data_IF_090667562407
#
_entry.id   IF_090667562407
#
_cell.length_a   1.000
_cell.length_b   1.000
_cell.length_c   1.000
_cell.angle_alpha   90.00
_cell.angle_beta   90.00
_cell.angle_gamma   90.00
#
_symmetry.space_group_name_H-M   'P 1'
#
loop_
_entity.id
_entity.type
_entity.pdbx_description
1 polymer ?
#
# COMPACT_ATOMS: atom_id res chain seq x y z
N UNK A 1 -61.56 0.28 -17.41
CA UNK A 1 -63.19 0.52 -17.44
C UNK A 1 -63.13 1.26 -16.14
N UNK A 2 -63.28 2.38 -16.20
CA UNK A 2 -63.67 3.18 -14.94
C UNK A 2 -65.17 2.71 -14.41
N UNK A 3 -64.38 2.71 -12.92
CA UNK A 3 -65.97 2.53 -11.98
C UNK A 3 -66.29 3.29 -11.05
N UNK A 4 -67.00 4.26 -10.66
CA UNK A 4 -67.48 5.41 -10.05
C UNK A 4 -68.90 4.62 -9.04
N UNK A 5 -68.37 5.14 -7.78
CA UNK A 5 -69.12 4.45 -6.78
C UNK A 5 -69.74 5.47 -5.92
N UNK A 6 -70.71 5.98 -5.41
CA UNK A 6 -71.40 7.30 -4.68
C UNK A 6 -70.70 6.57 -3.38
N UNK A 7 -70.23 6.99 -2.07
CA UNK A 7 -70.09 6.90 -1.03
C UNK A 7 -70.60 8.13 0.04
N UNK A 8 -71.13 8.17 1.23
CA UNK A 8 -71.36 9.06 1.70
C UNK A 8 -70.26 8.95 3.41
N UNK A 9 -69.74 10.21 3.44
CA UNK A 9 -68.76 9.90 4.21
C UNK A 9 -69.40 10.08 5.60
N UNK A 10 -68.52 9.65 6.64
CA UNK A 10 -69.11 9.85 7.89
C UNK A 10 -69.84 10.96 8.65
N UNK A 11 -69.35 12.20 8.02
CA UNK A 11 -69.32 14.12 8.32
C UNK A 11 -70.88 13.94 7.18
N UNK A 12 -71.35 13.50 6.57
CA UNK A 12 -72.82 13.11 5.95
C UNK A 12 -72.45 13.79 4.09
N UNK A 13 -71.32 14.45 3.98
CA UNK A 13 -70.95 14.87 2.93
C UNK A 13 -70.48 13.37 1.73
N UNK A 14 -71.36 13.72 0.69
CA UNK A 14 -70.82 12.73 -0.46
C UNK A 14 -70.05 12.74 -1.23
N UNK A 15 -69.38 11.74 -1.38
CA UNK A 15 -68.05 11.72 -2.02
C UNK A 15 -68.18 10.60 -3.30
N UNK A 16 -67.58 10.92 -4.08
CA UNK A 16 -67.46 9.87 -5.31
C UNK A 16 -66.58 9.07 -5.54
N UNK A 17 -65.73 8.18 -5.29
CA UNK A 17 -64.44 7.08 -5.19
C UNK A 17 -64.59 6.63 -6.86
N UNK A 18 -63.77 7.29 -7.66
CA UNK A 18 -63.51 6.58 -8.89
C UNK A 18 -62.39 5.67 -8.83
N UNK A 19 -62.41 4.49 -9.65
CA UNK A 19 -61.21 3.43 -9.95
C UNK A 19 -61.37 2.97 -11.62
N UNK A 20 -60.02 3.19 -11.50
CA UNK A 20 -59.73 2.57 -12.87
C UNK A 20 -58.93 0.98 -12.88
N UNK A 21 -59.29 0.55 -13.79
CA UNK A 21 -58.26 -1.23 -13.63
C UNK A 21 -58.24 -1.72 -15.02
N UNK A 22 -57.42 -1.56 -15.49
CA UNK A 22 -56.85 -2.40 -16.65
C UNK A 22 -56.23 -4.37 -16.60
N UNK A 23 -56.90 -4.96 -17.15
CA UNK A 23 -56.69 -6.48 -17.29
C UNK A 23 -56.06 -6.80 -19.00
N UNK A 24 -55.31 -7.84 -18.38
CA UNK A 24 -54.58 -8.12 -19.79
C UNK A 24 -54.37 -10.05 -19.40
N UNK A 25 -54.73 -10.77 -20.28
CA UNK A 25 -54.87 -11.95 -20.31
C UNK A 25 -55.79 -12.58 -18.44
N UNK A 26 -56.76 -12.25 -18.19
CA UNK A 26 -57.56 -11.93 -16.90
C UNK A 26 -57.22 -11.27 -15.24
N UNK A 27 -55.78 -11.23 -15.80
CA UNK A 27 -55.15 -10.60 -14.72
C UNK A 27 -55.34 -9.08 -14.35
N UNK A 28 -55.87 -8.41 -13.54
CA UNK A 28 -55.68 -7.25 -13.32
C UNK A 28 -54.11 -6.83 -12.98
N UNK A 29 -53.93 -6.58 -14.43
CA UNK A 29 -52.37 -5.21 -14.75
C UNK A 29 -52.13 -3.85 -13.61
N UNK A 30 -53.16 -3.22 -13.36
CA UNK A 30 -53.22 -2.10 -13.16
C UNK A 30 -54.34 -1.79 -12.39
N UNK A 31 -54.16 -1.27 -10.71
CA UNK A 31 -55.84 -0.65 -10.53
C UNK A 31 -55.32 0.59 -10.00
N UNK A 32 -55.77 1.85 -9.70
CA UNK A 32 -55.88 2.77 -9.34
C UNK A 32 -57.21 3.54 -8.51
N UNK A 33 -57.13 4.20 -7.86
CA UNK A 33 -58.76 4.84 -6.98
C UNK A 33 -58.68 6.14 -6.41
N UNK A 34 -59.37 7.22 -6.37
CA UNK A 34 -59.32 8.23 -5.73
C UNK A 34 -60.64 8.55 -5.62
N UNK A 35 -61.16 9.34 -4.25
CA UNK A 35 -62.00 9.68 -3.90
C UNK A 35 -61.93 11.35 -4.09
N UNK A 36 -63.10 12.16 -4.73
CA UNK A 36 -63.60 13.14 -4.99
C UNK A 36 -64.87 13.95 -4.35
N UNK A 37 -64.92 14.81 -4.42
CA UNK A 37 -66.53 15.60 -3.63
C UNK A 37 -67.45 16.08 -4.37
N UNK A 38 -66.96 15.73 -5.98
CA UNK A 38 -67.97 16.08 -7.26
C UNK A 38 -67.90 15.23 -8.26
N UNK A 39 -69.40 14.08 -8.42
CA UNK A 39 -69.14 13.08 -9.51
C UNK A 39 -68.25 13.36 -10.95
N UNK A 40 -68.81 15.05 -11.51
CA UNK A 40 -67.78 15.14 -12.45
C UNK A 40 -66.60 15.17 -12.47
N UNK A 41 -66.22 15.23 -11.72
CA UNK A 41 -64.47 15.34 -10.58
C UNK A 41 -63.73 14.01 -11.22
N UNK A 42 -64.66 13.18 -10.52
CA UNK A 42 -64.05 11.60 -10.52
C UNK A 42 -64.71 11.30 -11.85
N UNK A 43 -65.27 11.91 -12.68
CA UNK A 43 -65.71 10.94 -13.66
C UNK A 43 -64.25 11.82 -14.91
N UNK A 44 -64.02 13.06 -14.91
CA UNK A 44 -62.82 13.77 -15.50
C UNK A 44 -61.87 13.34 -15.57
N UNK A 45 -61.66 12.88 -13.89
CA UNK A 45 -60.40 12.47 -13.83
C UNK A 45 -59.97 11.01 -14.12
N UNK A 46 -61.21 9.76 -14.20
CA UNK A 46 -60.99 8.80 -14.63
C UNK A 46 -60.87 8.85 -16.05
N UNK A 47 -61.83 9.92 -16.95
CA UNK A 47 -61.09 9.45 -18.13
C UNK A 47 -60.13 10.07 -18.80
N UNK A 48 -59.29 11.17 -18.38
CA UNK A 48 -58.02 11.38 -17.96
C UNK A 48 -56.72 10.17 -18.09
N UNK A 49 -57.07 9.25 -16.82
CA UNK A 49 -56.13 8.41 -16.63
C UNK A 49 -56.37 7.23 -17.64
N UNK A 50 -57.41 7.22 -18.12
CA UNK A 50 -57.91 6.01 -19.22
C UNK A 50 -57.19 6.26 -20.34
N UNK A 51 -56.94 7.66 -20.88
CA UNK A 51 -56.62 8.38 -21.71
C UNK A 51 -54.80 7.89 -21.59
N UNK A 52 -54.08 8.82 -20.30
CA UNK A 52 -53.04 8.33 -20.30
C UNK A 52 -52.60 6.63 -20.47
N UNK A 53 -53.35 5.73 -20.04
CA UNK A 53 -53.04 4.68 -20.14
C UNK A 53 -53.34 3.80 -21.21
N UNK A 54 -53.42 4.47 -22.60
CA UNK A 54 -54.09 4.30 -23.93
C UNK A 54 -52.72 4.00 -24.70
N UNK A 55 -51.42 5.09 -24.61
CA UNK A 55 -49.86 4.74 -24.86
C UNK A 55 -49.11 3.68 -24.51
N UNK A 56 -48.43 2.92 -25.63
CA UNK A 56 -47.90 2.23 -25.78
C UNK A 56 -46.83 2.10 -24.93
N UNK A 57 -47.26 1.03 -23.74
CA UNK A 57 -46.27 1.00 -22.32
C UNK A 57 -46.42 1.95 -21.49
N UNK A 58 -47.60 2.59 -21.59
CA UNK A 58 -48.19 3.99 -20.17
C UNK A 58 -48.17 3.57 -19.03
N UNK A 59 -48.92 1.97 -18.33
CA UNK A 59 -48.95 1.79 -18.10
C UNK A 59 -47.70 1.39 -16.86
N UNK A 60 -46.92 0.58 -17.99
CA UNK A 60 -45.33 0.65 -17.13
C UNK A 60 -44.49 1.56 -17.02
N UNK A 61 -44.48 2.94 -17.70
CA UNK A 61 -44.10 3.95 -17.81
C UNK A 61 -44.59 4.91 -16.02
N UNK A 62 -46.03 4.34 -15.78
CA UNK A 62 -46.47 4.65 -14.71
C UNK A 62 -46.79 4.07 -13.46
N UNK A 63 -45.95 2.58 -13.29
CA UNK A 63 -45.92 1.91 -12.29
C UNK A 63 -44.54 2.20 -12.48
N UNK A 64 -43.44 2.64 -13.24
CA UNK A 64 -41.97 2.84 -13.16
C UNK A 64 -42.43 4.34 -12.16
N UNK A 65 -42.82 5.20 -12.57
CA UNK A 65 -43.70 6.65 -11.85
C UNK A 65 -43.41 5.80 -9.96
N UNK A 66 -44.15 5.13 -9.45
CA UNK A 66 -44.07 4.54 -8.11
C UNK A 66 -42.83 3.64 -7.99
N UNK A 67 -41.77 3.22 -8.53
CA UNK A 67 -41.04 2.49 -8.18
C UNK A 67 -39.95 3.19 -7.08
N UNK A 68 -39.77 2.15 -5.48
CA UNK A 68 -39.11 3.05 -4.85
C UNK A 68 -37.68 2.60 -4.90
N UNK A 69 -36.89 2.90 -4.43
CA UNK A 69 -35.24 2.39 -4.06
C UNK A 69 -35.24 0.54 -3.53
N UNK A 70 -36.27 0.87 -2.47
CA UNK A 70 -36.33 -0.39 -2.00
C UNK A 70 -36.85 -1.23 -2.87
N UNK A 71 -37.84 -1.30 -3.97
CA UNK A 71 -38.43 -2.09 -4.87
C UNK A 71 -37.14 -2.35 -6.04
N UNK A 72 -36.60 -1.13 -6.01
CA UNK A 72 -35.21 -1.77 -7.05
C UNK A 72 -34.39 -2.62 -6.05
N UNK A 73 -34.01 -2.48 -5.11
CA UNK A 73 -32.57 -3.19 -4.69
C UNK A 73 -32.91 -4.35 -4.05
N UNK A 74 -34.45 -4.46 -3.68
CA UNK A 74 -34.93 -6.02 -3.96
C UNK A 74 -34.97 -6.73 -5.46
N UNK A 75 -35.25 -6.12 -6.29
CA UNK A 75 -35.57 -6.93 -7.66
C UNK A 75 -34.35 -6.93 -8.27
N UNK A 76 -33.14 -5.75 -7.96
CA UNK A 76 -31.37 -6.08 -7.71
C UNK A 76 -30.91 -7.03 -7.28
N UNK A 77 -31.54 -7.65 -6.50
CA UNK A 77 -30.93 -8.44 -5.59
C UNK A 77 -31.59 -10.01 -6.17
N UNK A 78 -32.64 -9.83 -6.09
CA UNK A 78 -33.41 -11.52 -6.74
C UNK A 78 -32.93 -11.48 -8.09
N UNK A 79 -32.45 -10.88 -9.00
CA UNK A 79 -31.69 -10.99 -9.99
C UNK A 79 -30.38 -11.43 -10.59
N UNK A 80 -29.74 -11.09 -9.23
CA UNK A 80 -28.07 -11.07 -9.11
C UNK A 80 -27.27 -12.12 -8.26
N UNK A 81 -28.25 -12.52 -7.35
CA UNK A 81 -28.00 -13.48 -6.39
C UNK A 81 -27.81 -14.87 -6.35
N UNK A 82 -28.69 -15.14 -7.57
CA UNK A 82 -28.65 -16.69 -8.15
C UNK A 82 -27.38 -17.02 -8.86
N UNK A 83 -27.17 -15.62 -9.61
CA UNK A 83 -25.88 -15.80 -10.53
C UNK A 83 -25.04 -15.61 -9.66
N UNK A 84 -24.71 -15.98 -8.53
CA UNK A 84 -23.15 -15.86 -7.32
C UNK A 84 -22.79 -13.99 -7.73
N UNK A 85 -23.63 -13.07 -8.21
CA UNK A 85 -22.89 -11.98 -8.90
C UNK A 85 -22.92 -10.81 -7.43
N UNK A 86 -23.85 -11.27 -6.50
CA UNK A 86 -23.88 -10.99 -5.28
C UNK A 86 -22.94 -11.28 -4.10
N UNK A 87 -21.32 -10.50 -3.72
CA UNK A 87 -20.78 -10.97 -2.88
C UNK A 87 -21.20 -10.45 -1.57
N UNK A 88 -21.36 -11.33 -0.73
CA UNK A 88 -21.29 -10.80 0.97
C UNK A 88 -21.48 -9.62 1.35
N UNK A 89 -20.53 -9.00 1.39
CA UNK A 89 -20.40 -7.54 1.84
C UNK A 89 -21.35 -6.74 1.30
N UNK A 90 -21.63 -6.77 -0.06
CA UNK A 90 -22.77 -5.67 -0.71
C UNK A 90 -24.07 -6.34 -0.62
N UNK A 91 -24.59 -8.05 -0.48
CA UNK A 91 -26.10 -8.08 -0.11
C UNK A 91 -26.06 -7.64 1.46
N UNK A 92 -25.33 -7.54 2.32
CA UNK A 92 -25.37 -7.52 3.86
C UNK A 92 -25.42 -5.57 3.27
N UNK A 93 -25.17 -4.99 2.72
CA UNK A 93 -25.60 -3.03 2.67
C UNK A 93 -26.49 -3.43 1.77
N UNK A 94 -27.28 -3.99 0.68
CA UNK A 94 -28.40 -3.95 0.19
C UNK A 94 -29.32 -4.21 1.21
N UNK A 95 -29.14 -5.43 2.13
CA UNK A 95 -30.03 -5.33 3.00
C UNK A 95 -30.25 -4.77 3.99
N UNK A 96 -29.59 -4.08 4.45
CA UNK A 96 -29.16 -2.81 5.31
C UNK A 96 -30.15 -1.53 4.82
N UNK A 97 -29.71 -1.32 3.48
CA UNK A 97 -30.25 -0.17 3.05
C UNK A 97 -31.56 -0.51 2.79
N UNK A 98 -32.24 -1.89 2.68
CA UNK A 98 -33.48 -1.80 2.75
C UNK A 98 -34.29 -1.75 4.14
N UNK A 99 -33.71 -1.71 4.83
CA UNK A 99 -34.20 -1.45 6.35
C UNK A 99 -34.40 0.03 6.76
N UNK A 100 -34.04 1.08 6.49
CA UNK A 100 -33.98 2.79 6.04
C UNK A 100 -34.62 3.15 5.36
N UNK A 101 -34.78 4.67 5.69
CA UNK A 101 -35.85 5.66 5.10
C UNK A 101 -35.38 5.84 3.60
N UNK A 102 -34.26 5.60 3.31
CA UNK A 102 -34.29 5.56 1.86
C UNK A 102 -34.51 4.95 1.11
N UNK A 103 -34.67 3.81 1.43
CA UNK A 103 -35.61 2.40 0.80
C UNK A 103 -36.93 3.13 0.52
N UNK A 104 -37.64 3.64 1.38
CA UNK A 104 -38.51 3.89 0.92
C UNK A 104 -39.01 5.36 -0.09
N UNK A 105 -37.64 6.22 -0.35
CA UNK A 105 -37.83 7.05 -1.77
C UNK A 105 -38.25 6.67 -3.09
N UNK A 106 -39.33 7.34 -3.68
CA UNK A 106 -39.70 6.86 -4.96
C UNK A 106 -37.90 7.22 -5.72
N UNK A 107 -37.70 6.29 -6.70
CA UNK A 107 -36.50 6.37 -7.08
C UNK A 107 -36.44 6.92 -8.11
N UNK A 108 -37.54 7.96 -8.82
CA UNK A 108 -37.44 8.83 -9.87
C UNK A 108 -37.42 10.25 -9.25
N UNK A 109 -37.26 10.53 -7.69
CA UNK A 109 -37.52 11.68 -7.23
C UNK A 109 -36.41 11.66 -6.22
N UNK A 110 -35.55 10.79 -6.38
CA UNK A 110 -34.16 10.52 -5.03
C UNK A 110 -33.04 11.69 -5.85
N UNK A 111 -32.85 12.66 -4.74
CA UNK A 111 -32.12 13.74 -4.98
C UNK A 111 -31.06 13.59 -4.27
N UNK A 112 -30.09 14.47 -4.37
CA UNK A 112 -28.76 14.76 -3.37
C UNK A 112 -29.29 14.86 -2.06
N UNK A 113 -30.17 15.41 -1.62
CA UNK A 113 -30.44 16.18 -0.07
C UNK A 113 -30.85 14.39 0.56
N UNK A 114 -31.34 13.66 -0.18
CA UNK A 114 -32.21 12.90 0.49
C UNK A 114 -31.17 11.50 0.49
N UNK A 115 -29.99 11.68 -0.04
CA UNK A 115 -28.52 10.91 -0.24
C UNK A 115 -27.80 11.36 1.11
N UNK A 116 -27.22 12.90 1.04
CA UNK A 116 -26.60 13.38 2.22
C UNK A 116 -27.34 13.21 3.21
N UNK A 117 -29.09 12.91 3.43
CA UNK A 117 -29.62 12.85 4.79
C UNK A 117 -29.28 11.28 5.52
N UNK A 118 -29.12 10.30 4.47
CA UNK A 118 -29.17 9.23 4.66
C UNK A 118 -27.49 8.86 5.49
N UNK A 119 -26.99 9.46 4.23
CA UNK A 119 -25.45 9.26 4.76
C UNK A 119 -24.70 9.99 6.46
N UNK A 120 -26.13 10.95 6.94
CA UNK A 120 -25.91 12.11 8.12
C UNK A 120 -26.31 10.95 8.99
N UNK A 121 -27.41 10.02 9.17
CA UNK A 121 -28.52 9.26 9.85
C UNK A 121 -27.15 8.09 10.10
N UNK A 122 -26.80 7.47 8.87
CA UNK A 122 -25.71 6.17 8.83
C UNK A 122 -24.55 6.49 9.95
N UNK A 123 -23.90 7.84 9.89
CA UNK A 123 -23.33 8.27 10.98
C UNK A 123 -23.60 8.19 12.48
N UNK A 124 -24.63 9.00 12.53
CA UNK A 124 -25.18 8.98 13.78
C UNK A 124 -25.42 7.49 14.51
N UNK A 125 -26.08 6.87 13.28
CA UNK A 125 -25.93 5.48 14.09
C UNK A 125 -25.12 4.56 14.45
N UNK A 126 -23.61 5.13 14.29
CA UNK A 126 -22.22 4.89 14.29
C UNK A 126 -21.31 4.19 13.18
N UNK A 127 -21.80 4.47 11.70
CA UNK A 127 -21.15 4.05 11.04
C UNK A 127 -20.09 5.17 10.88
N UNK A 128 -18.57 4.44 10.38
CA UNK A 128 -17.01 4.63 9.96
C UNK A 128 -17.47 5.36 8.55
N UNK A 129 -16.96 6.38 7.62
CA UNK A 129 -16.97 6.82 6.61
C UNK A 129 -16.78 5.62 5.41
N UNK A 130 -16.37 5.26 5.96
CA UNK A 130 -15.83 3.89 4.62
C UNK A 130 -16.77 2.78 4.48
N UNK A 131 -17.74 2.97 5.28
CA UNK A 131 -19.09 2.25 5.52
C UNK A 131 -20.19 2.52 5.05
N UNK A 132 -20.20 3.75 5.02
CA UNK A 132 -21.10 4.71 4.11
C UNK A 132 -20.93 4.75 2.89
N UNK A 133 -19.48 4.67 2.63
CA UNK A 133 -19.44 4.67 1.39
C UNK A 133 -19.53 3.68 0.32
N UNK A 134 -19.67 2.41 1.07
CA UNK A 134 -20.19 1.32 0.36
C UNK A 134 -21.68 1.63 0.15
N UNK A 135 -22.35 2.07 1.16
CA UNK A 135 -24.33 2.20 1.03
C UNK A 135 -24.48 3.06 -0.39
N UNK A 136 -23.86 3.72 -0.31
CA UNK A 136 -23.89 4.90 -1.40
C UNK A 136 -22.79 4.01 -3.07
N UNK A 137 -22.25 3.80 -3.33
CA UNK A 137 -21.45 3.30 -3.63
C UNK A 137 -22.03 1.86 -4.38
N UNK A 138 -22.94 0.74 -3.86
CA UNK A 138 -23.72 -0.07 -4.36
C UNK A 138 -25.36 0.59 -4.53
N UNK A 139 -25.72 1.44 -3.56
CA UNK A 139 -26.81 2.29 -4.15
C UNK A 139 -26.52 2.76 -5.66
N UNK A 140 -25.83 3.52 -6.16
CA UNK A 140 -25.59 3.66 -7.12
C UNK A 140 -25.14 2.45 -9.16
N UNK A 141 -24.94 1.50 -7.92
CA UNK A 141 -24.89 0.26 -8.58
C UNK A 141 -26.39 0.09 -9.09
N UNK A 142 -27.17 -0.05 -8.12
CA UNK A 142 -28.79 -0.83 -8.18
C UNK A 142 -29.23 0.58 -9.17
N UNK A 143 -28.77 1.68 -9.00
CA UNK A 143 -30.08 2.91 -9.93
C UNK A 143 -29.20 2.74 -11.30
N UNK A 144 -28.13 2.51 -11.37
CA UNK A 144 -27.07 2.42 -12.69
C UNK A 144 -28.28 1.18 -14.08
N UNK A 145 -27.83 0.27 -12.59
CA UNK A 145 -28.59 -1.24 -13.76
C UNK A 145 -30.22 -1.07 -14.27
N UNK A 146 -30.80 -0.63 -13.44
CA UNK A 146 -31.98 -0.49 -13.18
C UNK A 146 -32.22 0.78 -14.67
N UNK A 147 -31.51 1.68 -14.71
CA UNK A 147 -31.48 2.57 -15.91
C UNK A 147 -31.33 1.41 -17.43
N UNK A 148 -30.02 0.64 -17.09
CA UNK A 148 -29.28 0.02 -18.20
C UNK A 148 -30.64 -1.37 -18.66
N UNK A 149 -30.21 -2.02 -17.57
CA UNK A 149 -31.51 -3.32 -17.80
C UNK A 149 -32.74 -2.96 -17.80
N UNK A 150 -33.50 -2.44 -16.80
CA UNK A 150 -34.33 -2.48 -16.78
C UNK A 150 -35.07 -0.99 -17.59
N UNK A 151 -34.61 -0.41 -18.38
CA UNK A 151 -34.62 0.90 -19.02
C UNK A 151 -35.75 1.71 -17.92
N UNK A 152 -35.69 1.76 -16.99
CA UNK A 152 -35.93 2.92 -16.06
C UNK A 152 -35.50 4.31 -15.88
N UNK A 153 -36.45 5.50 -16.34
CA UNK A 153 -35.81 6.63 -16.49
C UNK A 153 -35.08 7.19 -14.97
N UNK A 154 -34.37 6.33 -14.23
CA UNK A 154 -33.84 6.59 -13.02
C UNK A 154 -32.01 6.68 -13.59
N UNK A 155 -31.52 7.28 -12.44
CA UNK A 155 -30.04 7.12 -12.65
C UNK A 155 -28.79 7.77 -11.45
N UNK A 156 -27.53 7.37 -11.42
CA UNK A 156 -27.37 7.36 -10.24
C UNK A 156 -26.91 9.06 -10.06
N UNK A 157 -27.22 9.81 -10.88
CA UNK A 157 -27.06 11.70 -10.65
C UNK A 157 -26.97 12.03 -9.18
N UNK A 158 -28.10 11.51 -8.67
CA UNK A 158 -28.38 12.43 -7.42
C UNK A 158 -27.15 11.75 -6.18
N UNK A 159 -26.36 10.33 -6.77
CA UNK A 159 -25.23 10.09 -5.47
C UNK A 159 -24.28 10.80 -6.28
N UNK A 160 -23.94 11.15 -7.82
CA UNK A 160 -23.16 11.66 -8.13
C UNK A 160 -22.83 13.60 -7.72
N UNK A 161 -24.35 14.01 -7.95
CA UNK A 161 -24.04 15.29 -7.20
C UNK A 161 -23.99 15.71 -5.93
N UNK A 162 -24.44 14.37 -4.75
CA UNK A 162 -24.46 14.29 -3.44
C UNK A 162 -22.62 14.06 -3.15
N UNK A 163 -21.72 13.47 -4.05
CA UNK A 163 -20.29 13.11 -3.66
C UNK A 163 -19.63 14.02 -3.07
N UNK A 164 -19.66 14.99 -3.47
CA UNK A 164 -18.69 16.42 -3.27
C UNK A 164 -19.23 16.71 -1.89
N UNK A 165 -20.17 17.11 -2.07
CA UNK A 165 -20.93 17.75 0.34
C UNK A 165 -20.61 16.46 0.69
N UNK A 166 -20.82 14.92 0.05
CA UNK A 166 -20.41 13.75 1.34
C UNK A 166 -19.07 14.28 1.36
N UNK A 167 -17.92 14.19 0.78
CA UNK A 167 -16.58 14.14 0.50
C UNK A 167 -16.03 15.37 1.99
N UNK A 168 -17.04 16.87 1.37
CA UNK A 168 -16.48 17.94 2.30
C UNK A 168 -17.02 17.89 3.77
N UNK A 169 -17.72 17.26 3.60
CA UNK A 169 -18.60 16.59 5.45
C UNK A 169 -17.99 15.54 6.07
N UNK A 170 -17.09 14.90 5.30
CA UNK A 170 -16.57 13.70 6.21
C UNK A 170 -17.43 12.69 6.39
N UNK A 171 -18.39 12.85 5.65
CA UNK A 171 -19.74 11.77 5.60
C UNK A 171 -18.92 10.02 4.66
N UNK A 172 -18.47 10.23 4.01
CA UNK A 172 -18.32 9.23 3.48
C UNK A 172 -16.23 9.38 3.15
N UNK A 173 -15.56 8.53 3.23
CA UNK A 173 -14.07 8.58 3.08
C UNK A 173 -13.30 6.95 2.85
N UNK A 174 -12.55 6.86 2.15
CA UNK A 174 -11.04 5.81 2.38
C UNK A 174 -11.51 5.13 3.63
N UNK A 175 -11.44 4.21 4.08
CA UNK A 175 -10.59 3.02 5.47
C UNK A 175 -9.64 3.48 5.54
N UNK A 176 -8.89 4.39 6.57
CA UNK A 176 -7.49 4.31 7.53
C UNK A 176 -6.40 3.19 7.15
N UNK A 177 -5.58 3.67 6.48
CA UNK A 177 -4.37 3.02 6.44
C UNK A 177 -4.25 2.32 8.00
N UNK A 178 -3.46 1.19 8.50
CA UNK A 178 -3.29 0.40 9.93
C UNK A 178 -1.63 -0.05 9.48
N UNK A 179 -0.95 0.69 10.40
CA UNK A 179 0.52 0.44 10.50
C UNK A 179 0.94 -0.69 11.58
N UNK A 180 -0.29 -0.83 12.53
CA UNK A 180 0.08 -1.85 13.47
C UNK A 180 1.09 -2.76 13.53
N UNK A 181 1.42 -2.90 13.94
CA UNK A 181 2.90 -4.58 14.26
C UNK A 181 3.05 -4.86 15.54
N UNK A 182 2.79 -6.32 15.72
CA UNK A 182 2.25 -6.93 16.75
C UNK A 182 3.69 -6.89 17.22
N UNK A 183 4.07 -6.29 19.03
CA UNK A 183 5.50 -6.41 19.65
C UNK A 183 5.95 -7.97 20.13
N UNK A 184 7.55 -8.01 20.19
CA UNK A 184 7.90 -9.32 20.40
C UNK A 184 7.64 -10.02 21.24
N UNK A 185 6.97 -9.25 22.94
CA UNK A 185 6.52 -9.35 23.55
C UNK A 185 4.56 -10.18 23.90
N UNK A 186 3.87 -9.10 22.97
CA UNK A 186 2.79 -9.41 22.87
C UNK A 186 2.40 -10.66 22.13
N UNK A 187 3.46 -10.93 20.65
CA UNK A 187 3.09 -12.16 20.09
C UNK A 187 3.67 -13.05 21.27
N UNK A 188 4.89 -13.07 22.22
CA UNK A 188 5.01 -14.20 22.87
C UNK A 188 3.91 -14.67 23.80
N UNK A 189 3.46 -13.94 24.20
CA UNK A 189 1.93 -13.85 25.08
C UNK A 189 0.43 -14.41 23.90
N UNK A 190 0.80 -14.00 23.32
CA UNK A 190 -0.70 -14.29 22.31
C UNK A 190 -0.12 -16.10 22.14
N UNK A 191 0.78 -16.73 21.71
CA UNK A 191 1.40 -17.77 21.50
C UNK A 191 1.10 -18.61 22.43
N UNK A 192 1.78 -18.58 23.65
CA UNK A 192 1.40 -18.82 24.96
C UNK A 192 0.13 -19.00 25.33
N UNK A 193 -1.10 -17.94 25.22
CA UNK A 193 -2.92 -18.40 24.68
C UNK A 193 -3.37 -19.13 24.05
N UNK A 194 -2.68 -19.12 22.74
CA UNK A 194 -3.11 -20.44 21.77
C UNK A 194 -2.54 -21.58 22.03
N UNK A 195 -1.30 -21.65 22.27
CA UNK A 195 -0.92 -23.54 23.11
C UNK A 195 -2.01 -23.40 24.08
N UNK A 196 -1.86 -22.93 24.81
CA UNK A 196 -3.15 -23.67 26.18
C UNK A 196 -4.60 -23.93 25.49
N UNK A 197 -4.79 -23.02 24.10
CA UNK A 197 -5.94 -23.79 23.70
C UNK A 197 -6.07 -24.29 23.13
N UNK A 198 -4.58 -24.78 21.98
CA UNK A 198 -4.49 -25.88 21.01
C UNK A 198 -4.32 -27.35 21.96
N UNK A 199 -3.62 -27.29 23.26
CA UNK A 199 -3.87 -27.82 24.20
C UNK A 199 -5.30 -29.13 24.75
N UNK A 200 -6.09 -27.84 24.47
CA UNK A 200 -7.74 -29.19 25.00
C UNK A 200 -7.88 -30.17 23.54
N UNK A 201 -7.71 -31.17 24.52
CA UNK A 201 -8.28 -32.87 24.02
C UNK A 201 -9.63 -32.61 22.81
N UNK A 202 -10.19 -31.34 22.74
CA UNK A 202 -11.69 -31.60 21.79
C UNK A 202 -11.23 -30.55 20.62
N UNK A 203 -9.39 -29.85 20.60
CA UNK A 203 -8.90 -29.03 19.73
C UNK A 203 -7.99 -29.60 18.74
N UNK A 204 -8.91 -29.36 17.47
CA UNK A 204 -7.74 -29.85 16.90
C UNK A 204 -7.17 -29.12 15.47
N UNK A 205 -7.38 -27.33 15.91
CA UNK A 205 -6.44 -26.66 15.09
C UNK A 205 -5.20 -26.03 15.83
N UNK A 206 -3.83 -25.89 14.67
CA UNK A 206 -2.84 -26.23 15.27
C UNK A 206 -2.91 -24.40 14.91
N UNK A 207 -3.07 -23.95 16.22
CA UNK A 207 -3.48 -22.42 16.12
C UNK A 207 -1.80 -21.13 15.90
N UNK A 208 -0.58 -21.92 16.51
CA UNK A 208 0.32 -21.23 16.69
C UNK A 208 0.71 -21.64 15.28
N UNK A 209 0.86 -22.82 14.25
CA UNK A 209 1.40 -22.78 13.38
C UNK A 209 0.75 -21.85 12.31
N UNK A 210 -0.62 -22.12 12.26
CA UNK A 210 -1.08 -21.28 11.38
C UNK A 210 -1.37 -19.72 11.76
N UNK A 211 -0.61 -19.15 13.01
CA UNK A 211 -0.44 -17.67 13.07
C UNK A 211 1.18 -17.49 12.51
N UNK A 212 1.85 -18.49 13.21
CA UNK A 212 3.32 -17.90 12.29
C UNK A 212 3.43 -18.50 10.91
N UNK A 213 2.66 -19.36 10.23
CA UNK A 213 2.55 -18.93 8.96
C UNK A 213 1.80 -17.96 8.07
N UNK A 214 0.70 -17.62 8.35
CA UNK A 214 0.77 -16.02 8.36
C UNK A 214 1.40 -14.73 8.62
N UNK A 215 2.21 -15.09 9.48
CA UNK A 215 3.47 -13.78 9.56
C UNK A 215 4.19 -14.34 8.60
N UNK A 216 5.33 -15.43 8.34
CA UNK A 216 6.34 -15.90 7.58
C UNK A 216 5.92 -15.88 6.42
N UNK A 217 5.14 -16.32 5.86
CA UNK A 217 4.07 -16.27 4.25
C UNK A 217 3.91 -14.88 3.94
N UNK A 218 3.32 -14.04 4.92
CA UNK A 218 2.98 -12.48 4.26
C UNK A 218 1.46 -13.15 3.92
N UNK A 219 0.67 -14.39 3.66
CA UNK A 219 -0.02 -14.67 2.67
C UNK A 219 -1.32 -13.82 3.23
N UNK A 220 -2.75 -13.70 2.88
CA UNK A 220 -4.25 -13.26 3.00
C UNK A 220 -4.45 -14.36 3.67
N UNK A 221 -5.52 -14.15 5.01
CA UNK A 221 -5.94 -15.18 5.63
C UNK A 221 -7.07 -16.31 4.71
N UNK A 222 -7.68 -16.21 3.74
CA UNK A 222 -8.17 -16.81 2.29
C UNK A 222 -7.12 -17.56 1.43
N UNK A 223 -6.10 -17.16 1.53
CA UNK A 223 -5.20 -17.70 0.83
C UNK A 223 -4.55 -19.08 1.35
N UNK A 224 -4.05 -18.73 2.37
CA UNK A 224 -3.59 -19.86 3.37
C UNK A 224 -4.69 -21.22 3.47
N UNK A 225 -6.52 -20.66 3.50
CA UNK A 225 -6.88 -22.05 3.96
C UNK A 225 -7.65 -22.68 2.52
N UNK A 226 -7.41 -22.00 1.25
CA UNK A 226 -6.66 -22.56 0.29
C UNK A 226 -5.68 -23.71 -0.85
N UNK A 227 -4.84 -23.50 0.47
CA UNK A 227 -3.47 -23.94 -0.13
C UNK A 227 -3.54 -25.74 -0.45
N UNK A 228 -2.99 -26.05 -1.48
CA UNK A 228 -3.30 -27.52 -1.79
C UNK A 228 -1.64 -28.38 -1.61
N UNK A 229 -1.52 -29.47 -1.61
CA UNK A 229 -0.98 -30.03 -1.48
C UNK A 229 -0.20 -30.40 -2.73
N UNK A 230 -0.92 -30.45 -4.02
CA UNK A 230 -0.38 -30.73 -5.40
C UNK A 230 -0.31 -29.41 -6.16
N UNK A 231 -0.67 -28.27 -5.11
CA UNK A 231 0.09 -27.15 -5.64
C UNK A 231 1.55 -27.10 -4.92
N UNK A 232 1.88 -27.59 -4.48
CA UNK A 232 3.16 -27.43 -3.56
C UNK A 232 4.43 -28.30 -4.52
N UNK A 233 5.29 -27.41 -4.87
CA UNK A 233 6.52 -27.34 -5.53
C UNK A 233 8.02 -27.77 -4.82
N UNK A 234 7.91 -28.91 -4.37
CA UNK A 234 9.20 -29.24 -2.80
C UNK A 234 10.41 -29.11 -3.53
N UNK A 235 10.82 -29.33 -4.35
CA UNK A 235 12.43 -28.97 -4.85
C UNK A 235 12.60 -27.74 -5.16
N UNK A 236 11.44 -26.53 -5.47
CA UNK A 236 11.83 -25.50 -5.71
C UNK A 236 11.38 -24.38 -4.39
N UNK A 237 10.72 -25.29 -3.56
CA UNK A 237 9.68 -24.51 -2.32
C UNK A 237 9.07 -23.47 -2.64
N UNK A 238 7.96 -23.95 -3.37
CA UNK A 238 7.18 -23.17 -3.86
C UNK A 238 5.77 -23.49 -4.09
N UNK A 239 4.33 -22.66 -3.71
CA UNK A 239 2.90 -22.74 -3.16
C UNK A 239 2.42 -22.08 -4.75
N UNK A 240 1.87 -23.19 -5.41
CA UNK A 240 0.59 -21.98 -6.25
C UNK A 240 -0.37 -21.78 -5.37
N UNK A 241 -0.52 -20.30 -5.38
CA UNK A 241 -1.61 -19.73 -5.16
C UNK A 241 -2.69 -19.44 -6.41
N UNK A 242 -3.36 -19.93 -6.01
CA UNK A 242 -4.71 -20.21 -7.01
C UNK A 242 -5.79 -19.11 -7.36
N UNK A 243 -6.22 -18.33 -8.30
CA UNK A 243 -7.00 -17.40 -8.20
C UNK A 243 -6.42 -16.03 -6.89
N UNK A 244 -5.32 -16.29 -6.77
CA UNK A 244 -4.76 -14.77 -6.05
C UNK A 244 -5.62 -13.56 -6.69
N UNK A 245 -6.01 -12.53 -5.17
CA UNK A 245 -7.21 -11.72 -5.28
C UNK A 245 -6.57 -10.62 -6.11
N UNK A 246 -7.06 -9.77 -7.15
CA UNK A 246 -6.64 -8.77 -8.18
C UNK A 246 -7.38 -7.70 -8.43
N UNK A 247 -7.37 -7.23 -8.40
CA UNK A 247 -8.68 -5.79 -8.38
C UNK A 247 -9.04 -5.63 -9.85
N UNK A 248 -8.38 -6.38 -10.89
CA UNK A 248 -8.49 -5.80 -11.84
C UNK A 248 -9.49 -7.45 -12.67
N UNK A 249 -7.94 -8.56 -12.23
CA UNK A 249 -8.33 -9.68 -12.69
C UNK A 249 -8.29 -10.72 -11.67
N UNK A 250 -9.77 -11.12 -11.28
CA UNK A 250 -10.02 -11.94 -10.33
C UNK A 250 -10.42 -13.10 -10.65
N UNK A 251 -10.43 -14.20 -12.15
CA UNK A 251 -10.20 -15.37 -12.78
C UNK A 251 -9.15 -15.66 -13.62
N UNK A 252 -8.48 -16.50 -13.17
CA UNK A 252 -7.04 -16.69 -13.61
C UNK A 252 -5.58 -16.14 -13.52
N UNK A 253 -5.69 -15.97 -11.83
CA UNK A 253 -4.54 -15.07 -11.07
C UNK A 253 -3.76 -16.44 -10.54
N UNK A 254 -2.96 -16.93 -11.04
CA UNK A 254 -2.49 -17.79 -10.59
C UNK A 254 -0.78 -17.72 -10.25
N UNK A 255 -0.28 -17.88 -9.11
CA UNK A 255 1.03 -17.17 -8.66
C UNK A 255 1.81 -17.90 -7.98
N UNK A 256 2.62 -18.74 -8.62
CA UNK A 256 3.69 -19.46 -7.52
C UNK A 256 4.65 -18.39 -6.64
N UNK A 257 4.26 -18.95 -5.55
CA UNK A 257 5.32 -17.87 -4.15
C UNK A 257 6.01 -18.61 -3.37
N UNK A 258 7.04 -18.46 -3.25
CA UNK A 258 8.24 -18.54 -2.28
C UNK A 258 8.17 -19.23 -1.10
N UNK A 259 8.03 -19.96 -0.15
CA UNK A 259 7.98 -20.73 1.27
C UNK A 259 9.29 -20.39 1.64
N UNK A 260 9.34 -18.82 2.45
CA UNK A 260 10.58 -18.53 2.79
C UNK A 260 10.85 -18.60 4.73
N UNK A 261 11.75 -19.04 5.22
CA UNK A 261 11.92 -19.42 6.57
C UNK A 261 11.42 -20.37 7.15
N UNK A 262 10.77 -20.05 8.30
CA UNK A 262 9.92 -21.32 8.66
C UNK A 262 8.72 -21.23 8.12
N UNK A 263 8.09 -20.59 6.82
CA UNK A 263 7.32 -20.98 6.26
C UNK A 263 7.05 -22.38 5.62
N UNK A 264 8.64 -23.09 5.40
CA UNK A 264 8.46 -24.40 4.57
C UNK A 264 8.38 -24.91 5.41
N UNK A 265 8.92 -25.12 6.47
CA UNK A 265 9.24 -25.96 7.88
C UNK A 265 7.76 -26.10 8.35
N UNK A 266 6.87 -25.23 8.88
CA UNK A 266 5.71 -25.15 9.18
C UNK A 266 4.88 -25.80 7.84
N UNK A 267 4.87 -26.16 6.54
CA UNK A 267 3.98 -27.19 5.78
C UNK A 267 4.32 -28.41 5.71
N UNK A 268 5.92 -28.79 5.86
CA UNK A 268 6.39 -29.59 6.00
C UNK A 268 6.37 -30.38 7.24
N UNK A 269 5.98 -29.56 7.76
CA UNK A 269 5.62 -30.64 9.20
C UNK A 269 3.43 -30.77 9.46
N UNK A 270 3.04 -30.24 8.80
CA UNK A 270 1.36 -30.55 8.40
C UNK A 270 1.22 -32.05 8.19
N UNK A 271 0.25 -32.94 8.60
CA UNK A 271 -0.13 -34.24 8.14
C UNK A 271 -0.30 -33.85 7.10
N UNK A 272 -0.21 -34.91 5.65
CA UNK A 272 -0.60 -35.34 4.43
C UNK A 272 -1.72 -36.27 4.20
N UNK A 273 -2.94 -36.29 5.14
CA UNK A 273 -4.15 -37.18 5.30
C UNK A 273 -5.18 -36.32 4.61
N UNK A 274 -5.58 -35.15 4.51
CA UNK A 274 -6.20 -34.01 3.75
C UNK A 274 -5.91 -33.89 2.42
N UNK A 275 -6.82 -32.93 1.14
CA UNK A 275 -6.46 -32.32 -0.02
C UNK A 275 -5.26 -30.88 0.33
N UNK A 276 -5.64 -30.45 1.42
CA UNK A 276 -5.16 -29.02 1.93
C UNK A 276 -4.08 -29.40 2.85
N UNK A 277 -3.57 -28.11 2.64
CA UNK A 277 -2.10 -28.31 3.92
C UNK A 277 -2.65 -27.72 4.76
N UNK A 278 -3.88 -27.05 4.88
CA UNK A 278 -4.84 -26.26 6.02
C UNK A 278 -6.08 -26.73 6.22
N UNK A 279 -6.48 -28.07 6.54
CA UNK A 279 -7.53 -28.25 6.30
C UNK A 279 -8.99 -27.77 7.28
N UNK A 280 -8.86 -26.14 7.76
CA UNK A 280 -8.82 -25.32 8.74
C UNK A 280 -9.86 -24.01 8.41
N UNK A 281 -11.05 -24.31 8.63
CA UNK A 281 -11.58 -22.94 8.72
C UNK A 281 -11.11 -21.98 9.18
N UNK A 282 -9.97 -20.65 8.21
CA UNK A 282 -9.36 -19.93 8.86
C UNK A 282 -9.99 -18.81 9.75
N UNK A 283 -11.26 -18.83 9.74
CA UNK A 283 -12.64 -17.67 10.42
C UNK A 283 -12.47 -18.09 12.16
N UNK A 284 -11.86 -19.56 12.15
CA UNK A 284 -11.75 -20.19 13.51
C UNK A 284 -10.37 -19.45 14.27
N UNK A 285 -9.33 -19.55 13.49
CA UNK A 285 -8.34 -19.17 13.77
C UNK A 285 -8.51 -17.62 13.71
N UNK A 286 -8.60 -16.59 13.17
CA UNK A 286 -9.10 -15.43 12.93
C UNK A 286 -9.62 -15.09 14.53
N UNK A 287 -11.13 -15.92 15.00
CA UNK A 287 -11.78 -15.40 16.35
C UNK A 287 -10.59 -16.37 17.36
N UNK A 288 -9.87 -17.25 17.51
CA UNK A 288 -9.37 -17.32 17.91
C UNK A 288 -8.14 -16.20 19.04
N UNK A 289 -7.30 -15.70 17.81
CA UNK A 289 -6.84 -14.59 17.49
C UNK A 289 -7.55 -13.70 18.43
N UNK A 290 -8.83 -12.80 17.93
CA UNK A 290 -8.88 -12.02 18.83
C UNK A 290 -9.53 -12.10 19.92
N UNK A 291 -9.99 -13.56 20.07
CA UNK A 291 -10.12 -13.46 21.91
C UNK A 291 -8.74 -13.29 22.58
N UNK A 292 -7.93 -13.92 22.28
CA UNK A 292 -6.76 -14.05 22.73
C UNK A 292 -6.19 -12.40 22.61
N UNK A 293 -6.63 -11.34 22.30
CA UNK A 293 -6.45 -10.14 22.36
C UNK A 293 -6.95 -9.64 23.46
N UNK A 294 -8.42 -10.02 23.14
CA UNK A 294 -9.45 -9.22 24.16
C UNK A 294 -8.69 -10.01 25.46
N UNK A 295 -8.80 -11.33 25.55
CA UNK A 295 -7.98 -11.70 26.91
C UNK A 295 -7.06 -10.90 27.79
N UNK A 296 -6.11 -10.68 26.97
CA UNK A 296 -4.29 -10.13 27.04
C UNK A 296 -4.60 -8.55 27.30
N UNK A 297 -5.60 -7.91 27.04
CA UNK A 297 -5.81 -6.48 27.44
C UNK A 297 -5.16 -6.02 25.52
N UNK A 298 -4.98 -6.34 24.75
CA UNK A 298 -4.12 -6.32 23.55
C UNK A 298 -5.02 -5.42 22.79
N UNK A 299 -4.94 -3.95 22.49
CA UNK A 299 -5.94 -3.33 21.95
C UNK A 299 -5.40 -3.09 20.42
N UNK A 300 -6.46 -3.00 19.75
CA UNK A 300 -6.06 -2.03 18.42
C UNK A 300 -4.81 -2.88 17.47
N UNK A 301 -5.26 -4.41 17.70
CA UNK A 301 -4.51 -5.73 16.77
C UNK A 301 -5.38 -6.41 16.44
N UNK A 302 -5.53 -7.05 15.17
CA UNK A 302 -6.21 -7.72 13.99
C UNK A 302 -5.57 -9.08 13.20
N UNK A 303 -6.18 -9.98 13.18
CA UNK A 303 -5.51 -11.00 12.48
C UNK A 303 -4.50 -10.31 10.92
N UNK A 304 -5.25 -9.44 10.47
CA UNK A 304 -4.86 -9.13 8.95
C UNK A 304 -3.73 -8.13 9.36
N UNK A 305 -3.20 -7.59 10.72
CA UNK A 305 -2.27 -7.06 11.02
C UNK A 305 -0.59 -8.25 10.96
N UNK A 306 -0.83 -9.30 10.91
CA UNK A 306 -0.09 -10.32 10.99
C UNK A 306 0.72 -10.03 9.47
N UNK A 307 -0.22 -9.61 8.46
CA UNK A 307 0.24 -9.90 7.15
C UNK A 307 1.20 -8.37 6.75
N UNK A 308 0.69 -7.78 7.76
CA UNK A 308 1.42 -6.31 7.72
C UNK A 308 3.22 -6.49 8.55
N UNK A 309 3.20 -7.32 9.59
CA UNK A 309 3.94 -7.78 10.16
C UNK A 309 4.96 -8.47 8.96
N UNK A 310 4.50 -9.70 8.56
CA UNK A 310 5.28 -10.35 7.57
C UNK A 310 5.82 -9.47 6.50
N UNK A 311 5.08 -8.80 5.92
CA UNK A 311 6.01 -7.97 5.21
C UNK A 311 7.20 -7.11 5.26
N UNK A 312 6.83 -6.50 6.69
CA UNK A 312 7.71 -5.39 6.75
C UNK A 312 8.87 -6.68 7.56
N UNK A 313 8.71 -7.15 7.77
CA UNK A 313 10.09 -8.40 8.13
C UNK A 313 10.79 -8.59 6.79
N UNK A 314 10.53 -8.92 5.40
CA UNK A 314 11.03 -9.17 4.40
C UNK A 314 11.94 -7.80 3.66
N UNK A 315 11.16 -6.78 3.97
CA UNK A 315 11.86 -5.39 4.03
C UNK A 315 13.47 -5.61 4.91
N UNK A 316 13.02 -5.72 6.33
CA UNK A 316 13.61 -5.17 7.24
C UNK A 316 14.93 -6.57 7.19
N UNK A 317 14.43 -8.13 6.11
CA UNK A 317 15.89 -9.03 6.18
C UNK A 317 16.46 -8.53 4.89
N UNK A 318 16.22 -7.11 4.61
CA UNK A 318 16.78 -6.55 3.27
C UNK A 318 16.36 -6.67 1.65
N UNK A 319 15.16 -7.44 1.72
CA UNK A 319 14.53 -7.75 0.50
C UNK A 319 14.10 -6.72 -0.62
N UNK A 320 14.28 -6.69 -1.70
CA UNK A 320 14.52 -5.68 -2.35
C UNK A 320 12.63 -5.41 -2.98
N UNK A 321 12.19 -3.98 -3.21
CA UNK A 321 10.42 -4.46 -4.07
C UNK A 321 10.03 -5.58 -4.41
N UNK A 322 10.83 -5.77 -5.63
CA UNK A 322 10.20 -6.54 -6.68
C UNK A 322 10.62 -8.30 -5.99
N UNK A 323 11.37 -8.61 -4.70
CA UNK A 323 10.83 -9.73 -4.34
C UNK A 323 9.91 -9.98 -3.11
N UNK A 324 9.58 -8.03 -2.35
CA UNK A 324 8.64 -8.41 -1.69
C UNK A 324 7.29 -8.84 -1.95
N UNK A 325 7.19 -8.25 -3.33
CA UNK A 325 6.38 -8.30 -4.48
C UNK A 325 5.75 -9.45 -4.56
N UNK A 326 6.73 -10.36 -4.82
CA UNK A 326 6.63 -12.09 -5.38
C UNK A 326 6.02 -12.59 -4.30
N UNK A 327 6.59 -12.64 -3.24
CA UNK A 327 5.85 -12.87 -1.66
C UNK A 327 4.71 -12.49 -1.62
N UNK A 328 4.37 -11.36 -1.26
CA UNK A 328 3.36 -11.06 -1.09
C UNK A 328 2.31 -10.59 -1.52
N UNK A 329 2.16 -10.64 -3.75
CA UNK A 329 1.58 -10.65 -4.45
C UNK A 329 0.89 -9.37 -4.55
N UNK A 330 1.65 -8.16 -4.07
CA UNK A 330 1.30 -6.84 -4.24
C UNK A 330 2.12 -6.39 -5.72
N UNK A 331 0.41 -5.95 -6.49
CA UNK A 331 0.84 -5.62 -7.89
C UNK A 331 1.77 -3.90 -7.95
N UNK A 332 0.83 -3.40 -6.99
CA UNK A 332 1.29 -1.76 -6.89
C UNK A 332 2.24 -1.42 -5.63
N UNK A 333 3.29 -0.92 -5.99
CA UNK A 333 3.88 0.11 -5.18
C UNK A 333 3.64 0.94 -4.10
N UNK A 334 2.52 1.40 -4.41
CA UNK A 334 2.31 2.55 -3.82
C UNK A 334 1.45 1.70 -2.23
N UNK A 335 0.92 0.38 -2.43
CA UNK A 335 0.78 -0.04 -1.99
C UNK A 335 1.60 -0.76 -0.61
N UNK A 336 3.00 -1.20 -1.26
CA UNK A 336 4.19 -1.06 -0.61
C UNK A 336 4.74 -0.45 0.11
N UNK A 337 4.87 1.00 -0.56
CA UNK A 337 5.43 2.10 0.24
C UNK A 337 5.59 2.38 1.58
N UNK A 338 4.07 1.56 1.98
CA UNK A 338 3.99 2.03 3.66
C UNK A 338 4.96 0.96 4.57
N UNK A 339 4.87 -0.08 3.98
CA UNK A 339 6.39 -1.39 4.83
C UNK A 339 7.45 -1.02 4.35
N UNK A 340 8.25 0.18 3.67
CA UNK A 340 9.94 0.80 3.37
C UNK A 340 9.63 2.07 4.43
N UNK A 341 9.89 1.41 5.99
CA UNK A 341 10.66 2.34 6.90
C UNK A 341 11.80 2.77 6.56
N UNK A 342 12.30 3.06 5.36
CA UNK A 342 13.85 3.34 5.09
C UNK A 342 14.10 4.60 5.27
N UNK A 343 14.82 4.25 6.42
CA UNK A 343 15.70 5.40 7.15
C UNK A 343 16.66 5.49 6.39
N UNK A 344 16.77 7.03 6.50
CA UNK A 344 17.82 7.36 5.22
C UNK A 344 19.43 7.08 6.01
N UNK A 345 19.25 6.99 7.47
CA UNK A 345 20.55 6.19 7.73
C UNK A 345 20.96 4.88 7.32
N UNK A 346 20.24 4.04 7.31
CA UNK A 346 20.21 2.54 6.63
C UNK A 346 20.92 2.63 4.96
N UNK A 347 20.52 3.75 4.18
CA UNK A 347 21.08 3.54 2.91
C UNK A 347 22.99 3.21 3.16
N UNK A 348 23.57 3.41 4.58
CA UNK A 348 24.62 3.85 4.19
C UNK A 348 25.74 2.24 4.45
N UNK A 349 24.45 1.31 5.30
CA UNK A 349 24.55 -0.19 5.39
C UNK A 349 24.15 -0.35 4.27
N UNK A 350 23.59 -0.78 3.20
CA UNK A 350 23.19 -0.89 1.94
C UNK A 350 24.28 -0.85 0.78
N UNK A 351 25.13 0.11 1.07
CA UNK A 351 25.78 1.35 0.23
C UNK A 351 27.64 0.90 0.79
N UNK A 352 26.96 -0.08 2.15
CA UNK A 352 28.82 0.03 3.09
C UNK A 352 29.75 -0.35 2.23
N UNK A 353 30.62 0.75 3.19
CA UNK A 353 31.80 1.55 2.98
C UNK A 353 32.40 1.57 1.69
N UNK A 354 33.70 2.42 1.63
CA UNK A 354 34.39 2.26 0.03
C UNK A 354 34.82 1.33 -0.61
N UNK A 355 34.48 0.36 -1.61
CA UNK A 355 34.93 -0.62 -1.64
C UNK A 355 36.38 -1.21 -1.93
N UNK A 356 36.06 -2.17 -0.79
CA UNK A 356 37.61 -2.33 -0.29
C UNK A 356 37.96 -3.58 -1.15
N UNK A 357 39.09 -2.58 -2.11
CA UNK A 357 39.89 -3.61 -2.87
C UNK A 357 40.66 -4.63 -2.26
N UNK A 358 39.76 -5.80 -2.68
CA UNK A 358 39.94 -7.57 -2.80
C UNK A 358 41.31 -7.33 -2.91
N UNK A 359 42.37 -7.48 -2.18
CA UNK A 359 43.74 -6.75 -2.68
C UNK A 359 44.60 -8.85 -3.30
N UNK A 360 44.02 -9.01 -4.36
CA UNK A 360 44.41 -10.51 -5.19
C UNK A 360 46.40 -9.68 -4.96
N UNK A 361 46.96 -10.16 -4.26
CA UNK A 361 48.49 -10.00 -3.86
C UNK A 361 49.02 -10.46 -5.34
N UNK A 362 49.42 -9.48 -5.88
CA UNK A 362 50.53 -9.27 -7.04
C UNK A 362 51.74 -9.07 -6.38
N UNK A 363 52.49 -9.89 -6.00
CA UNK A 363 53.88 -8.99 -5.65
C UNK A 363 54.17 -7.94 -7.13
N UNK A 364 54.87 -6.64 -6.80
CA UNK A 364 55.02 -6.07 -8.21
C UNK A 364 56.50 -6.31 -7.86
N UNK A 365 57.32 -6.39 -9.15
CA UNK A 365 58.48 -6.48 -9.07
C UNK A 365 58.70 -4.55 -8.33
N UNK A 366 59.88 -4.23 -7.67
CA UNK A 366 60.24 -2.90 -7.38
C UNK A 366 61.02 -2.26 -8.28
N UNK A 367 60.84 -1.17 -8.44
CA UNK A 367 61.42 0.11 -9.54
C UNK A 367 62.61 0.42 -8.21
N UNK A 368 63.70 0.11 -8.75
CA UNK A 368 65.24 0.83 -7.84
C UNK A 368 65.74 2.15 -7.98
N UNK A 369 64.85 2.91 -7.46
CA UNK A 369 65.06 4.34 -7.26
C UNK A 369 64.37 5.29 -6.29
N UNK A 370 64.82 6.17 -5.32
CA UNK A 370 64.21 7.12 -4.03
C UNK A 370 64.42 8.49 -5.67
N UNK A 371 62.71 8.70 -5.46
CA UNK A 371 62.53 9.95 -6.41
C UNK A 371 62.19 11.20 -6.12
N UNK A 372 62.50 12.46 -6.89
CA UNK A 372 62.44 13.44 -6.08
C UNK A 372 61.05 14.60 -7.70
N UNK A 373 59.94 14.24 -7.42
CA UNK A 373 59.33 14.99 -8.16
C UNK A 373 58.80 16.35 -8.13
N UNK A 374 58.96 17.51 -9.09
CA UNK A 374 59.17 18.80 -8.83
C UNK A 374 58.55 19.40 -10.30
N UNK A 375 57.34 19.97 -10.36
CA UNK A 375 56.80 20.82 -11.69
C UNK A 375 55.56 21.42 -11.39
N UNK A 376 55.13 21.76 -11.90
CA UNK A 376 54.13 22.60 -12.24
C UNK A 376 53.13 21.49 -13.20
N UNK A 377 52.07 21.12 -12.56
CA UNK A 377 50.82 20.13 -13.47
C UNK A 377 49.78 19.71 -12.54
N UNK A 378 48.88 19.29 -13.32
CA UNK A 378 47.41 18.61 -12.89
C UNK A 378 48.07 16.69 -13.18
N UNK A 379 47.60 16.12 -11.89
CA UNK A 379 48.36 15.28 -10.92
C UNK A 379 48.76 14.06 -12.03
N UNK A 380 49.61 13.27 -12.33
CA UNK A 380 50.04 12.40 -13.29
C UNK A 380 49.98 10.87 -11.93
N UNK A 381 49.20 10.15 -12.78
CA UNK A 381 48.92 8.56 -11.75
C UNK A 381 50.40 8.03 -10.96
N UNK A 382 51.32 8.22 -11.74
CA UNK A 382 52.51 7.84 -11.39
C UNK A 382 52.62 8.39 -9.68
N UNK A 383 52.37 9.79 -10.00
CA UNK A 383 52.45 10.22 -8.32
C UNK A 383 52.16 10.15 -7.14
N UNK A 384 50.65 9.63 -7.89
CA UNK A 384 49.74 9.35 -6.78
C UNK A 384 49.45 8.27 -6.58
N UNK A 385 50.37 7.21 -7.37
CA UNK A 385 50.79 5.67 -6.62
C UNK A 385 51.75 5.63 -6.03
N UNK A 386 53.05 6.35 -6.11
CA UNK A 386 54.24 6.52 -5.70
C UNK A 386 53.78 6.94 -4.04
N UNK A 387 52.52 7.55 -4.17
CA UNK A 387 52.20 8.41 -2.78
C UNK A 387 51.28 8.17 -2.13
N UNK A 388 50.40 6.34 -2.20
CA UNK A 388 49.43 6.50 -1.53
C UNK A 388 48.20 6.88 -2.00
N UNK A 389 47.71 8.13 -2.85
CA UNK A 389 46.89 8.89 -2.74
C UNK A 389 45.89 8.83 -4.23
N UNK A 390 44.77 9.31 -3.64
CA UNK A 390 43.69 8.66 -5.09
C UNK A 390 43.64 9.96 -5.76
N UNK A 391 42.88 10.24 -7.03
CA UNK A 391 43.05 11.62 -7.70
C UNK A 391 41.74 12.15 -7.25
N UNK A 392 40.52 11.59 -6.11
CA UNK A 392 39.38 12.36 -5.83
C UNK A 392 39.99 13.22 -4.07
N UNK A 393 41.12 12.35 -3.63
CA UNK A 393 41.82 13.27 -2.19
C UNK A 393 42.14 14.58 -2.58
N UNK A 394 42.63 14.45 -3.52
CA UNK A 394 43.08 15.87 -4.12
C UNK A 394 42.30 17.08 -5.24
N UNK A 395 41.08 16.38 -5.21
CA UNK A 395 40.68 17.54 -6.04
C UNK A 395 40.59 18.45 -5.82
N UNK A 396 40.69 19.88 -6.92
CA UNK A 396 40.52 21.06 -6.70
C UNK A 396 41.96 22.01 -5.69
N UNK A 397 43.16 20.37 -5.87
CA UNK A 397 44.60 21.16 -4.72
C UNK A 397 45.24 21.11 -6.07
N UNK A 398 46.14 21.84 -6.05
CA UNK A 398 48.09 21.86 -6.97
C UNK A 398 48.71 21.48 -6.25
N UNK A 399 49.38 20.68 -6.53
CA UNK A 399 50.92 20.15 -5.65
C UNK A 399 51.93 20.71 -6.52
N UNK A 400 52.69 21.60 -6.06
CA UNK A 400 53.85 21.91 -5.86
C UNK A 400 55.29 21.03 -6.00
N UNK A 401 55.76 20.42 -5.23
CA UNK A 401 56.13 19.66 -4.71
C UNK A 401 55.67 18.56 -4.19
N UNK A 402 56.54 17.15 -4.52
CA UNK A 402 56.31 15.94 -3.56
C UNK A 402 58.01 14.86 -3.75
N UNK A 403 58.29 14.80 -2.66
CA UNK A 403 59.59 13.95 -2.38
C UNK A 403 59.56 12.67 -1.68
N UNK A 404 60.49 11.73 -1.43
CA UNK A 404 60.54 10.94 -0.96
C UNK A 404 61.70 10.59 0.21
N UNK A 405 61.74 10.38 0.89
CA UNK A 405 63.05 10.59 1.61
C UNK A 405 63.48 9.29 2.19
N UNK A 406 62.60 8.04 2.49
CA UNK A 406 63.24 6.75 2.89
C UNK A 406 61.96 5.90 2.62
N UNK A 407 62.20 4.79 2.71
CA UNK A 407 60.72 3.85 2.94
C UNK A 407 59.69 4.15 3.44
N UNK A 408 59.43 4.51 4.28
CA UNK A 408 58.58 5.33 5.06
C UNK A 408 58.28 6.85 5.12
N UNK A 409 59.33 7.61 4.68
CA UNK A 409 58.99 9.10 5.09
C UNK A 409 58.57 9.87 3.58
N UNK A 410 57.84 10.52 4.06
CA UNK A 410 57.30 11.26 2.54
C UNK A 410 56.99 12.60 2.80
N UNK A 411 57.10 13.82 1.91
CA UNK A 411 57.35 14.93 1.53
C UNK A 411 56.19 15.42 0.91
N UNK A 412 55.07 16.19 1.07
CA UNK A 412 54.61 16.85 -0.11
C UNK A 412 54.05 18.50 0.37
N UNK A 413 54.48 19.26 -0.88
CA UNK A 413 53.64 20.70 -0.82
C UNK A 413 52.87 21.17 -1.78
N UNK A 414 51.62 21.32 -1.23
CA UNK A 414 50.21 21.89 -2.24
C UNK A 414 50.14 23.05 -1.67
N UNK A 415 48.93 23.68 -2.91
CA UNK A 415 48.47 24.95 -3.25
C UNK A 415 46.86 23.86 -2.98
N UNK A 416 45.96 24.90 -2.17
CA UNK A 416 44.47 25.08 -2.09
C UNK A 416 43.89 26.32 -1.73
N UNK A 417 43.35 26.66 -2.76
CA UNK A 417 42.37 28.22 -2.85
C UNK A 417 43.11 29.32 -2.14
N UNK A 418 44.11 29.57 -2.99
CA UNK A 418 45.40 30.26 -2.35
C UNK A 418 46.47 29.99 -1.52
N UNK A 419 45.76 29.08 -0.11
CA UNK A 419 46.67 28.89 0.80
C UNK A 419 47.66 27.45 0.68
N UNK A 420 48.47 27.58 1.23
CA UNK A 420 49.99 26.53 0.88
C UNK A 420 49.79 25.81 2.09
N UNK A 421 49.83 24.72 1.86
CA UNK A 421 49.70 23.28 2.74
C UNK A 421 51.11 22.49 2.61
N UNK A 422 51.37 21.55 3.96
CA UNK A 422 52.59 20.82 3.88
C UNK A 422 52.47 19.60 4.53
N UNK A 423 53.04 18.35 4.16
CA UNK A 423 52.41 17.04 4.21
C UNK A 423 53.51 16.53 4.69
N UNK A 424 53.97 16.07 6.18
CA UNK A 424 55.28 15.39 6.49
C UNK A 424 54.85 14.41 6.84
N UNK A 425 54.75 13.18 6.78
CA UNK A 425 54.50 11.81 7.37
C UNK A 425 56.04 11.19 7.88
N UNK A 426 56.26 10.20 9.32
CA UNK A 426 57.28 9.57 9.69
C UNK A 426 57.21 7.80 9.73
N UNK A 427 56.00 7.85 8.53
CA UNK A 427 55.57 6.24 8.47
C UNK A 427 54.35 5.82 9.23
N UNK A 428 54.08 6.64 9.56
CA UNK A 428 52.20 6.41 9.86
C UNK A 428 51.35 7.20 8.94
N UNK A 429 51.00 6.47 7.67
CA UNK A 429 49.81 7.32 6.60
C UNK A 429 49.34 7.73 6.97
N UNK A 430 49.13 9.11 7.57
CA UNK A 430 47.93 10.00 8.24
C UNK A 430 48.51 11.58 7.11
N UNK A 431 47.79 11.40 6.28
CA UNK A 431 47.34 12.37 5.68
C UNK A 431 46.94 13.84 6.23
N UNK A 432 47.53 14.76 6.86
CA UNK A 432 46.83 15.42 7.77
C UNK A 432 47.62 16.78 7.63
N UNK A 433 47.22 17.87 6.29
CA UNK A 433 47.72 19.46 6.08
C UNK A 433 47.75 20.01 7.40
N UNK A 434 49.26 20.41 7.05
CA UNK A 434 49.66 22.11 7.88
C UNK A 434 49.86 23.31 7.28
N UNK A 435 48.75 24.31 7.26
CA UNK A 435 49.12 25.22 6.79
C UNK A 435 50.55 25.81 6.71
N UNK A 436 51.20 26.21 5.82
CA UNK A 436 52.25 27.04 5.89
C UNK A 436 52.60 28.00 5.11
N UNK A 437 54.00 28.72 5.14
CA UNK A 437 54.13 29.90 4.19
C UNK A 437 55.15 29.70 3.31
N UNK A 438 55.52 30.41 2.17
CA UNK A 438 56.98 30.50 1.55
C UNK A 438 57.83 30.90 2.26
N UNK A 439 57.69 32.09 2.92
CA UNK A 439 59.09 32.34 4.06
C UNK A 439 59.63 31.14 5.25
N UNK A 440 58.50 30.81 5.98
CA UNK A 440 58.72 29.41 6.98
C UNK A 440 59.23 28.53 5.85
N UNK A 441 59.30 27.53 5.15
CA UNK A 441 59.23 26.83 4.30
C UNK A 441 61.18 27.22 3.91
N UNK A 442 61.04 28.32 3.27
CA UNK A 442 62.84 28.89 3.03
C UNK A 442 63.72 28.86 4.43
N UNK A 443 63.07 29.38 5.14
CA UNK A 443 63.75 29.11 6.61
C UNK A 443 63.94 27.87 7.05
N UNK A 444 63.12 26.74 6.80
CA UNK A 444 63.49 25.36 6.99
C UNK A 444 64.35 24.50 6.29
N UNK A 445 64.85 25.19 5.35
CA UNK A 445 65.54 24.76 3.78
C UNK A 445 66.94 25.34 4.29
N UNK A 446 66.55 26.58 4.87
CA UNK A 446 68.31 27.36 4.85
C UNK A 446 68.71 26.78 6.16
N UNK A 447 68.35 26.36 6.90
CA UNK A 447 68.53 25.75 8.30
C UNK A 447 68.90 24.36 8.12
N UNK A 448 68.78 23.53 7.09
CA UNK A 448 68.66 22.28 6.72
C UNK A 448 67.96 21.48 7.80
N UNK A 449 66.25 21.59 7.72
CA UNK A 449 65.41 21.40 8.73
C UNK A 449 64.50 20.35 8.10
N UNK A 450 64.98 20.88 6.56
CA UNK A 450 64.11 20.36 5.27
C UNK A 450 65.21 20.05 4.04
N UNK A 451 64.61 19.01 3.30
CA UNK A 451 65.24 18.64 2.38
C UNK A 451 67.04 18.49 2.53
N UNK A 452 67.25 18.33 3.20
CA UNK A 452 68.55 17.96 3.85
C UNK A 452 68.74 16.89 4.77
N UNK A 453 70.43 15.67 5.17
CA UNK A 453 70.45 15.31 5.54
C UNK A 453 70.99 15.43 5.78
N UNK A 454 71.90 15.41 7.07
CA UNK A 454 73.28 15.86 7.72
C UNK A 454 73.96 16.73 6.54
N UNK A 455 75.00 16.54 5.76
CA UNK A 455 75.05 17.31 4.95
C UNK A 455 74.88 17.25 3.54
N UNK A 456 74.04 16.34 3.38
CA UNK A 456 73.84 15.82 1.88
C UNK A 456 72.76 16.29 1.59
N UNK A 457 72.61 17.08 0.31
CA UNK A 457 70.78 17.77 -0.30
C UNK A 457 70.27 16.43 -0.59
N UNK A 458 69.20 16.12 -0.50
CA UNK A 458 68.44 15.55 -0.87
C UNK A 458 67.50 15.66 -2.06
N UNK A 459 66.63 17.13 -1.28
CA UNK A 459 65.61 17.93 -2.12
C UNK A 459 65.93 19.41 -2.10
N UNK A 460 66.16 19.82 -1.15
CA UNK A 460 66.10 21.11 -0.10
C UNK A 460 66.43 21.82 -1.95
N UNK A 461 67.22 21.73 -2.98
CA UNK A 461 67.73 22.92 -3.59
C UNK A 461 66.39 22.67 -4.59
N UNK A 462 66.14 21.70 -5.48
CA UNK A 462 64.98 21.39 -5.89
C UNK A 462 63.78 22.26 -5.56
N UNK A 463 62.90 22.03 -4.22
CA UNK A 463 62.05 22.59 -3.66
C UNK A 463 62.27 24.10 -3.42
N UNK A 464 63.46 24.77 -3.31
CA UNK A 464 63.88 25.93 -3.43
C UNK A 464 63.14 26.68 -4.68
N UNK A 465 64.19 26.10 -5.83
CA UNK A 465 63.10 26.56 -7.24
C UNK A 465 61.85 26.45 -7.53
N UNK A 466 61.12 25.80 -7.44
CA UNK A 466 60.13 25.64 -7.39
C UNK A 466 59.44 26.68 -7.03
N UNK A 467 59.42 26.81 -5.13
CA UNK A 467 59.17 28.38 -4.55
C UNK A 467 59.52 29.27 -5.12
N UNK A 468 60.60 29.67 -5.65
CA UNK A 468 61.00 31.06 -6.23
C UNK A 468 59.72 31.24 -7.57
N UNK A 469 59.78 30.36 -8.06
CA UNK A 469 59.04 30.42 -9.49
C UNK A 469 57.39 30.73 -8.93
N UNK A 470 57.08 30.05 -8.11
CA UNK A 470 55.60 30.15 -7.39
C UNK A 470 55.52 31.64 -7.07
N UNK A 471 56.78 32.78 -6.54
CA UNK A 471 56.59 33.80 -5.96
C UNK A 471 57.04 35.45 -7.37
N UNK A 472 57.13 34.23 -8.26
CA UNK A 472 57.25 35.63 -9.55
C UNK A 472 55.77 35.45 -10.73
N UNK A 473 54.99 34.49 -10.55
CA UNK A 473 53.87 34.42 -10.69
C UNK A 473 52.68 35.09 -9.61
#
# INVERSE_FOLDING_TARGET
MATITKQLKTNGELSYRAQVRVKRGGKIIFSEARSFPKEKLARDWAARLELDLKGHGAIEKRKMGKATVGMLIGRYVEELDPAGKIGRTKGYVLDSLLARPIAEKEALTLDAADVIQHCRDRQEEGAGPATVLHDVSYLKSVLEHAKRVWSMPVSGQAIDEAMGTLHQLKLIGKSRARDRRPTGDELQRIFTWLESRQSSHNSIIPHVDLVRFAISSGMRAAEIERLRWDDLDEEKRLILVRQRKDPKHKVFNDQWVPLLGEAWDIVQAQPRDAELIFPYNIRSVTAAWQRACNDLGIHDLRFHDLRHEGISRLFEAGLSIQEVAMVSGHRSWNNLKRYTQLRPESLHDKFGAPLSPTVVRIEPERPEQDGCYAGEWSCRQDVLDAFGLRPKDIGGISILFAAFFTDTKVFVVFKEEQELFEVESDGEMIWLPEATTINSLRHRLKTGRLGRHGKQNLFADELLQVLIRQTQE
#
